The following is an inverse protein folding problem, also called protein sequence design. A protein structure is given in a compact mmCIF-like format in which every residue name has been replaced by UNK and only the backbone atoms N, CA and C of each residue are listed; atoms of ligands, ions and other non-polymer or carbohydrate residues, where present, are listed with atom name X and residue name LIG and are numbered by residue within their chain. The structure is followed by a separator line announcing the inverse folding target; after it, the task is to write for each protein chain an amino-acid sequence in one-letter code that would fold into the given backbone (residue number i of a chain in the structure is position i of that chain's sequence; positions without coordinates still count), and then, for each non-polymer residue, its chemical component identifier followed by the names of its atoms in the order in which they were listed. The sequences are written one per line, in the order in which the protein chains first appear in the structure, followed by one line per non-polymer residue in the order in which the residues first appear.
data_IF_674552119873
#
_entry.id   IF_674552119873
#
_cell.length_a   1.000
_cell.length_b   1.000
_cell.length_c   1.000
_cell.angle_alpha   90.00
_cell.angle_beta   90.00
_cell.angle_gamma   90.00
#
_symmetry.space_group_name_H-M   'P 1'
#
loop_
_entity.id
_entity.type
_entity.pdbx_description
1 polymer ?
#
# COMPACT_ATOMS: atom_id res chain seq x y z
N UNK A 1 -21.60 -20.16 -4.88
CA UNK A 1 -20.22 -20.87 -5.88
C UNK A 1 -18.99 -20.69 -4.76
N UNK A 2 -18.24 -22.01 -4.63
CA UNK A 2 -16.97 -22.30 -4.10
C UNK A 2 -15.98 -21.47 -4.78
N UNK A 3 -15.12 -20.87 -3.95
CA UNK A 3 -13.83 -20.15 -4.11
C UNK A 3 -13.18 -20.65 -4.52
N UNK A 4 -12.45 -20.50 -6.08
CA UNK A 4 -11.57 -21.37 -6.75
C UNK A 4 -10.06 -21.04 -5.85
N UNK A 5 -9.80 -21.54 -4.95
CA UNK A 5 -8.63 -21.00 -4.10
C UNK A 5 -7.27 -21.46 -5.07
N UNK A 6 -7.13 -22.06 -5.59
CA UNK A 6 -5.95 -22.35 -6.82
C UNK A 6 -5.90 -21.66 -7.26
N UNK A 7 -6.89 -20.94 -7.58
CA UNK A 7 -6.57 -20.24 -9.11
C UNK A 7 -5.93 -18.80 -8.46
N UNK A 8 -6.75 -18.59 -7.41
CA UNK A 8 -5.98 -17.05 -6.67
C UNK A 8 -4.84 -17.71 -6.10
N UNK A 9 -4.13 -18.57 -5.78
CA UNK A 9 -2.90 -18.66 -5.07
C UNK A 9 -1.82 -18.23 -6.92
N UNK A 10 -2.34 -18.81 -7.53
CA UNK A 10 -1.83 -19.04 -8.67
C UNK A 10 -1.25 -17.28 -8.86
N UNK A 11 -2.18 -16.77 -9.03
CA UNK A 11 -2.60 -15.21 -9.51
C UNK A 11 -1.51 -14.36 -8.47
N UNK A 12 -2.08 -14.47 -7.33
CA UNK A 12 -1.20 -13.65 -6.52
C UNK A 12 0.17 -14.20 -5.95
N UNK A 13 0.84 -15.51 -6.65
CA UNK A 13 2.08 -15.27 -6.70
C UNK A 13 2.92 -14.73 -7.26
N UNK A 14 2.09 -14.41 -9.19
CA UNK A 14 2.41 -13.79 -10.26
C UNK A 14 2.38 -11.57 -9.69
N UNK A 15 1.75 -11.73 -8.94
CA UNK A 15 1.50 -10.39 -8.18
C UNK A 15 2.62 -9.69 -6.82
N UNK A 16 2.97 -10.71 -6.72
CA UNK A 16 3.54 -10.75 -5.04
C UNK A 16 4.89 -9.87 -5.78
N UNK A 17 6.21 -9.95 -6.11
CA UNK A 17 7.22 -8.82 -6.99
C UNK A 17 6.14 -7.51 -6.95
N UNK A 18 5.83 -7.47 -7.91
CA UNK A 18 4.67 -6.38 -8.06
C UNK A 18 4.19 -5.59 -6.67
N UNK A 19 3.43 -5.75 -5.73
CA UNK A 19 3.48 -5.95 -4.91
C UNK A 19 4.51 -4.91 -3.94
N UNK A 20 5.18 -6.32 -3.56
CA UNK A 20 6.82 -5.40 -3.10
C UNK A 20 7.24 -4.09 -3.71
N UNK A 21 7.38 -3.99 -5.10
CA UNK A 21 7.79 -2.70 -5.50
C UNK A 21 7.17 -1.72 -5.27
N UNK A 22 5.74 -1.80 -5.40
CA UNK A 22 5.10 -0.90 -5.53
C UNK A 22 4.76 -0.11 -3.95
N UNK A 23 5.22 -1.03 -3.02
CA UNK A 23 5.14 -0.39 -1.56
C UNK A 23 6.29 0.24 -1.33
N UNK A 24 7.56 -0.31 -2.03
CA UNK A 24 8.86 0.52 -1.66
C UNK A 24 8.62 1.79 -2.80
N UNK A 25 8.55 1.88 -3.38
CA UNK A 25 8.21 3.32 -4.49
C UNK A 25 6.89 4.45 -3.50
N UNK A 26 6.01 3.60 -2.80
CA UNK A 26 5.28 4.38 -2.12
C UNK A 26 6.07 4.93 -0.87
N UNK A 27 6.32 4.07 -0.06
CA UNK A 27 7.12 4.31 0.85
C UNK A 27 8.24 5.53 0.80
N UNK A 28 9.09 5.54 -0.54
CA UNK A 28 10.21 6.21 -1.01
C UNK A 28 9.86 7.75 -1.20
N UNK A 29 8.57 7.65 -2.15
CA UNK A 29 7.35 8.52 -2.10
C UNK A 29 7.26 9.60 -1.28
N UNK A 30 6.16 8.67 0.26
CA UNK A 30 6.03 9.44 1.34
C UNK A 30 7.04 9.94 2.01
N UNK A 31 8.61 9.31 1.82
CA UNK A 31 9.76 9.50 2.79
C UNK A 31 10.39 10.85 1.94
N UNK A 32 10.21 10.65 0.56
CA UNK A 32 11.30 11.98 0.15
C UNK A 32 10.45 13.43 0.51
N UNK A 33 8.78 13.58 0.12
CA UNK A 33 7.86 13.99 -0.02
C UNK A 33 7.57 14.79 1.50
N UNK A 34 7.37 13.90 2.29
CA UNK A 34 6.87 14.71 4.04
C UNK A 34 7.98 14.39 4.87
N UNK A 35 8.67 15.45 5.49
CA UNK A 35 9.93 15.58 6.29
C UNK A 35 9.72 16.41 7.68
N UNK A 36 10.70 15.69 8.34
CA UNK A 36 10.63 16.02 10.12
C UNK A 36 10.57 17.70 10.05
N UNK A 37 11.10 18.32 9.48
CA UNK A 37 11.08 19.63 9.10
C UNK A 37 9.56 20.36 8.88
N UNK A 38 8.51 19.48 7.90
CA UNK A 38 7.02 20.15 7.71
C UNK A 38 6.48 19.72 8.97
N UNK A 39 6.50 18.67 9.59
CA UNK A 39 6.14 18.08 10.67
C UNK A 39 6.87 17.11 11.78
N UNK A 40 6.69 17.13 12.97
CA UNK A 40 7.93 16.16 13.83
C UNK A 40 7.39 14.94 13.92
N UNK A 41 6.59 14.79 13.43
CA UNK A 41 5.99 13.35 13.45
C UNK A 41 6.08 12.33 12.36
N UNK A 42 6.06 13.16 10.81
CA UNK A 42 6.63 12.78 9.48
C UNK A 42 8.10 11.99 8.83
N UNK A 43 8.18 10.85 10.28
CA UNK A 43 8.90 9.61 10.62
C UNK A 43 8.21 8.58 9.45
N UNK A 44 9.43 8.40 8.23
CA UNK A 44 8.96 7.00 7.71
C UNK A 44 10.18 6.27 7.60
N UNK A 45 9.83 4.91 7.59
CA UNK A 45 11.27 3.87 7.54
C UNK A 45 10.86 2.86 7.61
N UNK A 46 11.83 2.17 6.68
CA UNK A 46 11.41 0.53 6.25
C UNK A 46 10.10 -0.49 7.66
N UNK A 47 10.38 -0.29 8.59
CA UNK A 47 9.59 -0.62 9.55
C UNK A 47 7.87 -0.64 9.00
N UNK A 48 7.63 0.62 8.84
CA UNK A 48 5.99 0.88 8.39
C UNK A 48 5.95 -0.34 7.00
N UNK A 49 7.09 -0.55 6.14
CA UNK A 49 6.89 -1.53 5.06
C UNK A 49 6.63 -3.03 5.72
N UNK A 50 7.29 -3.00 6.43
CA UNK A 50 6.92 -4.29 7.40
C UNK A 50 5.43 -4.98 8.36
N UNK A 51 5.20 -3.74 9.08
CA UNK A 51 3.96 -3.45 9.43
C UNK A 51 2.97 -3.21 8.38
N UNK A 52 2.98 -2.73 7.29
CA UNK A 52 2.08 -3.17 5.98
C UNK A 52 1.99 -4.62 5.42
N UNK A 53 3.09 -5.36 5.44
CA UNK A 53 2.87 -6.84 5.21
C UNK A 53 2.35 -7.62 6.27
N UNK A 54 2.58 -7.17 7.42
CA UNK A 54 2.13 -8.02 8.70
C UNK A 54 0.63 -7.81 9.11
N UNK A 55 0.45 -6.73 8.21
CA UNK A 55 -1.49 -6.05 8.28
C UNK A 55 -2.01 -7.28 7.46
N UNK A 56 -1.80 -7.15 6.22
CA UNK A 56 -1.88 -8.02 4.95
C UNK A 56 -2.28 -9.30 5.47
N UNK A 57 -1.27 -9.98 6.38
CA UNK A 57 -1.68 -11.39 6.84
C UNK A 57 -3.06 -11.42 7.61
N UNK A 58 -3.53 -10.40 8.45
CA UNK A 58 -4.97 -10.53 8.96
C UNK A 58 -5.99 -10.71 7.96
N UNK A 59 -6.16 -10.70 6.84
CA UNK A 59 -7.07 -10.89 5.96
C UNK A 59 -7.06 -12.38 5.25
N UNK A 60 -8.30 -12.68 5.04
CA UNK A 60 -8.41 -13.77 4.30
C UNK A 60 -8.83 -13.72 2.54
N UNK A 61 -7.71 -13.28 2.02
CA UNK A 61 -7.58 -13.11 0.17
C UNK A 61 -8.35 -14.55 -0.14
N UNK A 62 -9.46 -13.95 -0.59
CA UNK A 62 -10.51 -14.71 -1.56
C UNK A 62 -10.30 -13.98 -2.75
N UNK A 63 -9.99 -13.23 -3.44
CA UNK A 63 -9.68 -12.86 -4.89
C UNK A 63 -8.57 -11.48 -4.67
N UNK A 64 -8.15 -11.59 -5.89
CA UNK A 64 -7.21 -10.67 -6.21
C UNK A 64 -7.50 -9.20 -5.93
N UNK A 65 -9.09 -9.00 -6.31
CA UNK A 65 -9.29 -7.29 -5.92
C UNK A 65 -9.47 -7.05 -4.46
N UNK A 66 -9.74 -8.30 -4.01
CA UNK A 66 -9.43 -8.43 -2.52
C UNK A 66 -8.62 -7.92 -1.55
N UNK A 67 -7.10 -8.60 -2.49
CA UNK A 67 -5.79 -7.93 -1.92
C UNK A 67 -5.27 -6.92 -2.19
N UNK A 68 -6.01 -6.17 -3.14
CA UNK A 68 -5.50 -5.06 -3.76
C UNK A 68 -6.21 -4.25 -3.00
N UNK A 69 -7.71 -4.26 -2.33
CA UNK A 69 -8.55 -3.34 -1.63
C UNK A 69 -7.99 -3.62 -0.04
N UNK A 70 -7.40 -4.39 0.20
CA UNK A 70 -6.92 -4.59 1.76
C UNK A 70 -5.24 -3.70 1.70
N UNK A 71 -4.97 -3.73 0.78
CA UNK A 71 -3.33 -3.55 0.34
C UNK A 71 -3.40 -2.00 0.53
N UNK A 72 -4.37 -0.73 -0.33
CA UNK A 72 -4.64 -0.16 -0.40
C UNK A 72 -5.08 0.78 0.88
N UNK A 73 -5.84 -0.02 1.32
CA UNK A 73 -5.76 0.23 2.83
C UNK A 73 -5.31 0.25 3.96
N UNK A 74 -4.63 -0.90 3.88
CA UNK A 74 -3.42 -0.54 5.21
C UNK A 74 -1.99 0.73 4.65
N UNK A 75 -1.91 0.64 3.40
CA UNK A 75 -1.52 1.93 3.06
C UNK A 75 -1.72 2.95 3.73
N UNK A 76 -3.49 3.35 3.23
CA UNK A 76 -3.85 4.80 3.80
C UNK A 76 -3.35 4.68 5.55
N UNK A 77 -3.96 3.69 6.11
CA UNK A 77 -3.90 3.36 7.46
C UNK A 77 -2.46 3.84 8.38
N UNK A 78 -1.26 3.26 7.92
CA UNK A 78 -0.11 3.60 8.30
C UNK A 78 0.58 4.92 7.80
N UNK A 79 0.46 5.49 6.36
CA UNK A 79 0.92 6.56 5.40
C UNK A 79 -0.25 7.91 5.69
N UNK A 80 -1.06 8.19 5.22
CA UNK A 80 -2.74 8.77 4.96
C UNK A 80 -2.68 9.58 6.18
N UNK A 81 -2.99 8.88 7.11
CA UNK A 81 -4.04 9.22 8.57
C UNK A 81 -2.39 9.93 9.16
N UNK A 82 -1.56 9.95 8.89
CA UNK A 82 -0.20 10.83 9.73
C UNK A 82 -0.38 12.13 9.18
N UNK A 83 -0.77 12.31 8.25
CA UNK A 83 -0.40 13.42 7.15
C UNK A 83 -1.94 14.66 7.62
N UNK A 84 -0.88 15.98 7.95
CA UNK A 84 -1.90 17.10 8.16
C UNK A 84 -2.35 18.05 7.25
N UNK A 85 -3.69 17.84 7.18
CA UNK A 85 -4.16 18.67 6.15
C UNK A 85 -4.35 18.13 4.37
N UNK A 86 -5.37 18.76 3.93
CA UNK A 86 -6.06 18.09 2.70
C UNK A 86 -4.65 17.64 1.83
N UNK A 87 -4.15 18.82 1.62
CA UNK A 87 -3.22 19.02 0.02
C UNK A 87 -2.14 17.56 0.15
N UNK A 88 -2.03 17.38 1.72
CA UNK A 88 -0.74 16.55 2.13
C UNK A 88 -1.82 14.76 1.67
N UNK A 89 -2.59 14.78 2.28
CA UNK A 89 -3.51 13.40 1.88
C UNK A 89 -3.96 13.40 0.07
N UNK A 90 -4.34 14.64 -0.40
CA UNK A 90 -4.31 14.43 -2.16
C UNK A 90 -2.94 14.03 -2.64
N UNK A 91 -1.88 14.49 -1.72
CA UNK A 91 -0.64 13.85 -2.96
C UNK A 91 -0.12 12.81 -2.33
N UNK A 92 -0.63 12.25 -1.67
CA UNK A 92 -0.71 10.43 -0.79
C UNK A 92 -1.83 10.03 -1.84
N UNK A 93 -3.11 10.52 -2.23
CA UNK A 93 -3.89 9.57 -2.74
C UNK A 93 -3.29 9.73 -4.48
N UNK A 94 -3.01 10.70 -4.79
CA UNK A 94 -2.09 10.94 -5.80
C UNK A 94 -1.13 9.77 -5.94
N UNK A 95 0.01 9.67 -4.93
CA UNK A 95 0.70 8.27 -5.10
C UNK A 95 0.62 7.21 -4.83
N UNK A 96 -0.49 6.66 -4.36
CA UNK A 96 -1.09 5.78 -4.36
C UNK A 96 -2.16 5.28 -5.72
N UNK A 97 -2.87 6.24 -6.07
CA UNK A 97 -3.63 5.95 -7.94
C UNK A 97 -2.78 5.52 -8.72
N UNK A 98 -1.54 6.19 -8.32
CA UNK A 98 -0.11 5.93 -9.27
C UNK A 98 -0.16 5.11 -9.54
N UNK A 99 1.15 4.03 -8.17
CA UNK A 99 1.18 2.66 -7.87
C UNK A 99 -0.14 1.94 -8.86
N UNK A 100 -0.92 2.34 -8.11
CA UNK A 100 -2.39 0.86 -8.62
C UNK A 100 -2.15 0.89 -10.34
N UNK A 101 -2.16 2.05 -10.40
CA UNK A 101 -2.41 2.08 -12.29
C UNK A 101 -1.27 1.19 -12.49
N UNK A 102 0.64 1.95 -12.25
CA UNK A 102 1.54 1.02 -12.65
C UNK A 102 2.45 -0.19 -12.73
N UNK A 103 1.69 -0.47 -11.12
CA UNK A 103 1.64 -1.92 -10.77
C UNK A 103 0.60 -3.18 -11.25
N UNK A 104 -0.28 -2.59 -10.89
CA UNK A 104 -1.73 -3.67 -11.05
C UNK A 104 -3.08 -3.46 -12.54
N UNK A 105 -2.70 -2.26 -13.15
CA UNK A 105 -3.03 -1.89 -14.16
C UNK A 105 -5.05 -1.69 -14.09
N UNK A 106 -5.30 -0.93 -12.45
CA UNK A 106 -6.32 -0.65 -11.55
C UNK A 106 -6.41 0.55 -11.21
#
# INVERSE_FOLDING_TARGET
TTPNYQNVAEKAHSLAPKVGEAMVDIYVGMKNKFTVDDHEHYLFSPRDLTQWILQLLRYEVVSVDGLLEAWSYEASRIFRDRLVGDEAEAHFDSLLKNAMMQYFNV
#
